data_IF_824241754417
#
_entry.id   IF_824241754417
#
_cell.length_a   1.000
_cell.length_b   1.000
_cell.length_c   1.000
_cell.angle_alpha   90.00
_cell.angle_beta   90.00
_cell.angle_gamma   90.00
#
_symmetry.space_group_name_H-M   'P 1'
#
loop_
_entity.id
_entity.type
_entity.pdbx_description
1 polymer ?
#
# COMPACT_ATOMS: atom_id res chain seq x y z
N UNK A 1 11.18 31.65 16.76
CA UNK A 1 12.13 31.26 15.73
C UNK A 1 11.40 30.01 15.37
N UNK A 2 10.68 29.08 14.29
CA UNK A 2 9.99 28.02 14.09
C UNK A 2 10.95 27.47 13.45
N UNK A 3 11.31 26.08 13.69
CA UNK A 3 11.84 24.95 13.08
C UNK A 3 11.21 24.06 12.37
N UNK A 4 11.54 24.24 10.97
CA UNK A 4 10.15 23.07 9.92
C UNK A 4 11.30 21.74 9.72
N UNK A 5 10.99 20.74 10.43
CA UNK A 5 11.51 19.55 10.22
C UNK A 5 10.77 18.72 8.81
N UNK A 6 11.45 18.07 8.56
CA UNK A 6 11.57 17.37 6.97
C UNK A 6 10.08 16.22 7.56
N UNK A 7 8.92 16.89 7.00
CA UNK A 7 7.66 15.91 7.16
C UNK A 7 7.85 14.46 7.00
N UNK A 8 6.77 13.86 6.88
CA UNK A 8 6.66 12.37 6.38
C UNK A 8 6.09 12.51 4.52
N UNK A 9 7.04 12.35 4.23
CA UNK A 9 6.51 12.05 2.63
C UNK A 9 5.40 11.15 2.02
N UNK A 10 5.39 10.18 2.80
CA UNK A 10 4.43 9.04 2.48
C UNK A 10 5.08 7.87 2.12
N UNK A 11 4.68 6.56 1.88
CA UNK A 11 5.05 5.50 1.23
C UNK A 11 6.29 4.60 2.46
N UNK A 12 6.45 5.18 3.74
CA UNK A 12 7.71 4.76 4.34
C UNK A 12 9.12 5.37 4.18
N UNK A 13 8.98 6.48 3.73
CA UNK A 13 10.12 7.02 3.33
C UNK A 13 10.96 7.41 4.82
N UNK A 14 12.72 6.81 4.89
CA UNK A 14 13.04 7.65 5.89
C UNK A 14 14.12 8.86 5.59
N UNK A 15 14.51 9.41 4.74
CA UNK A 15 15.21 10.29 4.21
C UNK A 15 14.84 10.50 3.11
N UNK A 16 15.20 11.96 2.92
CA UNK A 16 15.13 12.58 1.37
C UNK A 16 16.60 13.08 0.96
N UNK A 17 17.19 13.53 0.02
CA UNK A 17 18.42 14.70 -0.32
C UNK A 17 17.59 15.66 -0.78
N UNK A 18 18.41 16.93 -0.05
CA UNK A 18 18.31 18.36 -0.70
C UNK A 18 18.72 18.29 -2.03
N UNK A 19 18.45 18.87 -3.01
CA UNK A 19 18.38 18.84 -4.32
C UNK A 19 18.80 20.81 -4.50
N UNK A 20 17.43 21.48 -3.93
CA UNK A 20 17.83 22.81 -4.29
C UNK A 20 17.46 23.64 -3.12
N UNK A 21 17.74 24.65 -2.72
CA UNK A 21 17.25 25.77 -1.86
C UNK A 21 16.32 26.71 -2.56
N UNK A 22 15.72 27.32 -2.61
CA UNK A 22 14.46 28.19 -3.57
C UNK A 22 14.47 29.12 -2.66
N UNK A 23 15.07 29.52 -1.15
CA UNK A 23 15.34 30.32 -0.52
C UNK A 23 16.93 30.95 0.16
N UNK A 24 17.46 31.52 0.47
CA UNK A 24 18.53 31.55 1.21
C UNK A 24 18.10 32.31 2.53
N UNK A 25 19.17 32.48 3.39
CA UNK A 25 19.24 32.95 4.45
C UNK A 25 19.24 34.37 4.64
N UNK A 26 18.29 35.05 5.14
CA UNK A 26 17.86 36.20 5.31
C UNK A 26 16.93 36.55 4.67
N UNK A 27 16.07 35.80 3.43
CA UNK A 27 14.85 36.09 2.83
C UNK A 27 13.71 35.74 3.88
N UNK A 28 12.54 37.12 2.96
CA UNK A 28 11.01 36.92 3.22
C UNK A 28 10.50 35.59 2.76
N UNK A 29 9.96 34.51 3.61
CA UNK A 29 9.21 33.72 2.79
C UNK A 29 7.29 33.95 3.33
N UNK A 30 6.47 33.67 2.65
CA UNK A 30 4.85 33.72 3.20
C UNK A 30 4.49 32.26 3.39
N UNK A 31 3.58 32.18 4.08
CA UNK A 31 2.93 30.61 3.95
C UNK A 31 2.47 30.22 2.67
N UNK A 32 3.32 28.68 2.41
CA UNK A 32 3.00 27.99 1.43
C UNK A 32 3.37 28.64 0.37
N UNK A 33 4.56 29.14 1.11
CA UNK A 33 5.62 29.14 -0.44
C UNK A 33 6.56 28.13 -0.67
N UNK A 34 7.11 28.39 -1.27
CA UNK A 34 8.04 26.78 -2.15
C UNK A 34 9.70 27.30 -1.29
N UNK A 35 10.25 26.66 -0.48
CA UNK A 35 11.36 26.91 -0.18
C UNK A 35 12.27 25.80 -0.47
N UNK A 36 12.38 24.65 -0.49
CA UNK A 36 13.52 23.68 -1.08
C UNK A 36 12.72 22.51 -1.86
N UNK A 37 13.55 21.67 -2.53
CA UNK A 37 13.54 20.72 -3.98
C UNK A 37 14.06 19.49 -2.77
N UNK A 38 13.52 18.77 -2.64
CA UNK A 38 14.11 17.57 -2.13
C UNK A 38 13.81 16.14 -2.96
N UNK A 39 14.36 15.05 -3.50
CA UNK A 39 14.79 14.33 -4.46
C UNK A 39 14.16 13.19 -3.11
N UNK A 40 13.45 12.60 -3.30
CA UNK A 40 13.18 10.89 -2.48
C UNK A 40 13.44 9.90 -3.52
N UNK A 41 13.46 8.72 -3.14
CA UNK A 41 13.54 7.45 -3.89
C UNK A 41 12.87 7.55 -5.13
N UNK A 42 11.44 7.59 -5.46
CA UNK A 42 10.62 7.86 -6.16
C UNK A 42 10.14 9.35 -7.28
N UNK A 43 10.75 10.30 -6.23
CA UNK A 43 10.09 11.80 -7.09
C UNK A 43 10.79 12.78 -6.62
N UNK A 44 10.92 14.21 -7.38
CA UNK A 44 11.62 15.43 -6.86
C UNK A 44 10.37 16.00 -6.26
N UNK A 45 10.58 16.56 -5.26
CA UNK A 45 9.31 17.11 -4.63
C UNK A 45 9.26 18.49 -3.84
N UNK A 46 8.61 19.76 -4.45
CA UNK A 46 8.95 20.84 -3.68
C UNK A 46 8.02 21.01 -2.22
N UNK A 47 9.12 21.57 -0.91
CA UNK A 47 8.46 21.59 0.21
C UNK A 47 8.18 22.94 0.46
N UNK A 48 6.88 23.60 0.71
CA UNK A 48 6.53 24.89 0.69
C UNK A 48 6.17 25.15 2.77
N UNK A 49 6.75 26.38 3.13
CA UNK A 49 6.88 26.97 4.50
C UNK A 49 5.31 26.98 4.84
N UNK A 50 5.51 26.56 6.38
CA UNK A 50 4.44 26.53 6.33
C UNK A 50 3.94 27.69 7.64
N UNK A 51 5.00 28.21 7.62
CA UNK A 51 5.48 29.70 8.52
C UNK A 51 5.76 30.82 7.41
N UNK A 52 5.09 32.02 7.92
CA UNK A 52 5.41 33.38 6.82
C UNK A 52 6.69 33.88 7.94
N UNK A 53 7.86 34.54 7.75
CA UNK A 53 8.63 35.56 8.16
C UNK A 53 10.03 35.23 7.40
N UNK A 54 11.12 35.48 8.26
CA UNK A 54 12.55 35.53 7.23
C UNK A 54 13.30 34.41 7.97
N UNK A 55 13.78 33.60 7.09
CA UNK A 55 14.98 32.48 7.09
C UNK A 55 15.82 32.71 7.80
N UNK A 56 15.96 32.33 8.93
CA UNK A 56 17.46 32.36 10.06
C UNK A 56 18.01 31.52 9.62
N UNK A 57 18.09 30.10 9.08
CA UNK A 57 18.94 29.22 8.87
C UNK A 57 18.40 28.09 8.13
N UNK A 58 19.52 27.79 7.28
CA UNK A 58 19.34 26.09 6.19
C UNK A 58 19.91 25.32 7.07
N UNK A 59 19.04 23.73 7.06
CA UNK A 59 19.76 23.25 7.79
C UNK A 59 20.37 22.20 6.91
N UNK A 60 21.16 21.96 6.63
CA UNK A 60 21.79 21.34 5.10
C UNK A 60 22.39 21.86 3.89
N UNK A 61 23.51 20.80 3.56
CA UNK A 61 23.76 21.50 2.09
C UNK A 61 23.26 21.12 1.23
N UNK A 62 23.07 21.53 -0.35
CA UNK A 62 22.48 20.74 -1.17
C UNK A 62 23.29 19.47 -1.70
N UNK A 63 22.57 18.10 -1.81
CA UNK A 63 23.13 16.82 -1.89
C UNK A 63 23.37 16.40 -0.80
N UNK A 64 22.77 17.12 0.40
CA UNK A 64 22.86 16.19 1.47
C UNK A 64 21.13 15.65 1.85
N UNK A 65 21.87 14.09 2.41
CA UNK A 65 20.29 13.10 2.72
C UNK A 65 20.42 13.90 4.48
N UNK A 66 18.65 13.79 4.68
CA UNK A 66 18.08 14.25 5.66
C UNK A 66 17.10 13.49 6.29
N UNK A 67 17.37 12.79 7.10
CA UNK A 67 15.85 12.11 8.11
C UNK A 67 14.89 12.97 7.66
N UNK A 68 14.13 12.08 7.73
CA UNK A 68 12.18 12.28 8.33
C UNK A 68 12.38 12.74 10.07
N UNK A 69 11.52 14.17 9.98
CA UNK A 69 11.83 14.14 11.33
C UNK A 69 13.21 15.30 12.20
N UNK A 70 13.96 15.29 11.06
CA UNK A 70 15.20 16.66 11.50
C UNK A 70 15.25 17.91 11.14
N UNK A 71 15.80 19.13 11.52
CA UNK A 71 15.28 20.09 11.05
C UNK A 71 16.02 20.33 9.90
N UNK A 72 14.86 20.76 8.78
CA UNK A 72 15.45 21.63 7.15
C UNK A 72 15.63 22.94 7.58
N UNK A 73 14.93 24.18 7.70
CA UNK A 73 14.91 25.42 7.64
C UNK A 73 14.39 25.60 9.48
N UNK A 74 14.75 27.03 9.26
CA UNK A 74 14.57 27.61 10.48
C UNK A 74 13.85 29.11 9.97
N UNK A 75 12.59 29.35 10.65
CA UNK A 75 12.40 30.82 10.24
C UNK A 75 12.00 31.85 11.02
N UNK A 76 12.43 33.45 11.79
CA UNK A 76 12.11 34.38 12.78
C UNK A 76 10.74 35.20 12.19
N UNK A 77 10.05 34.99 12.67
CA UNK A 77 8.53 35.41 12.79
C UNK A 77 8.48 36.91 12.28
N UNK A 78 7.93 37.40 11.14
CA UNK A 78 7.91 38.96 11.06
C UNK A 78 8.08 39.92 12.19
N UNK A 79 8.48 40.19 12.84
CA UNK A 79 8.54 41.61 13.78
C UNK A 79 7.32 42.64 13.10
N UNK A 80 6.29 42.10 13.17
CA UNK A 80 4.89 43.15 12.65
C UNK A 80 5.14 44.10 13.64
N UNK A 81 5.86 45.53 13.66
CA UNK A 81 5.30 46.77 14.20
C UNK A 81 3.80 47.40 13.14
N UNK A 82 2.98 46.86 14.51
CA UNK A 82 1.85 47.92 14.20
C UNK A 82 1.17 48.31 12.41
N UNK A 83 0.09 47.25 12.49
CA UNK A 83 -1.79 47.67 11.99
C UNK A 83 -1.93 46.88 12.09
N UNK A 84 -2.59 47.49 12.96
CA UNK A 84 -4.25 46.56 13.28
C UNK A 84 -5.17 46.68 12.62
N UNK A 85 -5.54 46.08 11.30
CA UNK A 85 -6.61 45.45 10.44
C UNK A 85 -7.54 45.35 11.18
N UNK A 86 -7.94 45.78 12.34
CA UNK A 86 -9.84 46.07 12.89
C UNK A 86 -9.69 47.71 14.17
N UNK A 87 -9.89 48.59 13.88
CA UNK A 87 -10.97 49.46 13.78
C UNK A 87 -10.16 50.42 15.26
N UNK A 88 -10.00 50.91 15.64
CA UNK A 88 -9.97 52.33 16.35
C UNK A 88 -9.04 53.52 15.74
N UNK A 89 -9.58 53.92 15.26
CA UNK A 89 -8.67 55.44 14.00
C UNK A 89 -9.28 56.34 15.38
N UNK A 90 -8.02 57.00 15.63
CA UNK A 90 -8.14 58.18 16.63
C UNK A 90 -8.53 59.61 15.64
N UNK A 91 -9.77 60.08 16.04
CA UNK A 91 -10.26 61.55 15.79
C UNK A 91 -9.68 62.24 14.51
N UNK A 92 -10.73 62.85 13.79
CA UNK A 92 -10.59 63.49 12.90
C UNK A 92 -12.25 64.32 12.32
N UNK A 93 -12.77 64.68 13.10
CA UNK A 93 -13.71 66.04 12.26
C UNK A 93 -14.93 65.69 11.67
N UNK A 94 -15.87 65.59 11.97
CA UNK A 94 -17.14 66.44 11.82
C UNK A 94 -18.05 66.28 10.22
N UNK A 95 -19.37 65.46 10.54
CA UNK A 95 -20.27 65.89 9.70
C UNK A 95 -21.15 65.40 9.37
N UNK A 96 -22.65 65.50 9.79
CA UNK A 96 -23.76 65.22 9.35
C UNK A 96 -24.75 63.80 9.99
N UNK A 97 -25.62 64.29 10.93
CA UNK A 97 -26.57 63.01 11.19
C UNK A 97 -27.76 62.38 10.23
N UNK A 98 -28.10 61.71 10.45
CA UNK A 98 -29.17 60.41 10.31
C UNK A 98 -30.32 59.67 11.22
N UNK A 99 -31.15 59.90 11.13
CA UNK A 99 -32.43 59.72 11.99
C UNK A 99 -32.42 58.66 12.16
N UNK A 100 -32.39 57.80 13.60
CA UNK A 100 -33.02 56.37 13.55
C UNK A 100 -34.37 56.46 13.37
N UNK A 101 -34.74 55.54 12.63
CA UNK A 101 -36.24 54.73 12.76
C UNK A 101 -36.42 53.70 14.25
N UNK A 102 -37.39 53.86 15.14
CA UNK A 102 -38.02 53.30 15.94
C UNK A 102 -38.09 51.88 15.69
N UNK A 103 -36.74 50.94 16.72
CA UNK A 103 -37.40 49.37 16.92
C UNK A 103 -38.52 49.12 17.55
N UNK A 104 -39.32 48.51 16.56
CA UNK A 104 -40.44 47.72 16.86
C UNK A 104 -40.30 46.36 18.16
N UNK A 105 -40.75 46.99 19.36
CA UNK A 105 -40.58 45.89 20.98
C UNK A 105 -42.00 44.40 20.20
N UNK A 106 -40.98 43.35 19.97
CA UNK A 106 -41.37 41.87 20.90
C UNK A 106 -41.45 41.46 22.28
N UNK A 107 -42.55 41.12 22.34
CA UNK A 107 -42.61 40.86 23.87
C UNK A 107 -43.11 39.26 23.91
N UNK A 108 -41.70 38.69 24.23
CA UNK A 108 -41.79 37.13 24.59
C UNK A 108 -41.67 37.08 26.19
N UNK A 109 -42.96 36.69 26.32
CA UNK A 109 -43.07 36.02 28.10
C UNK A 109 -42.25 34.83 27.93
N UNK A 110 -41.08 34.64 28.90
CA UNK A 110 -40.74 33.24 29.06
C UNK A 110 -39.41 33.42 30.07
N UNK A 111 -39.38 32.86 31.20
CA UNK A 111 -38.88 31.88 32.16
C UNK A 111 -37.34 32.74 32.41
N UNK A 112 -37.08 33.10 33.17
CA UNK A 112 -35.55 34.24 33.84
C UNK A 112 -34.69 32.96 34.52
N UNK A 113 -33.90 32.31 33.30
CA UNK A 113 -32.95 31.88 33.45
C UNK A 113 -32.05 32.71 33.26
N UNK A 114 -30.86 33.17 34.45
CA UNK A 114 -29.79 33.88 34.41
C UNK A 114 -28.74 34.10 33.03
N UNK A 115 -28.96 34.95 32.47
CA UNK A 115 -27.79 34.70 31.32
C UNK A 115 -26.58 34.51 31.62
N UNK A 116 -26.04 33.75 31.20
CA UNK A 116 -24.10 33.69 31.03
C UNK A 116 -23.58 34.72 31.12
N UNK A 117 -22.96 35.67 31.86
CA UNK A 117 -22.14 36.85 31.60
C UNK A 117 -20.57 36.59 31.17
N UNK A 118 -20.54 36.72 29.56
CA UNK A 118 -19.49 36.62 29.29
C UNK A 118 -19.34 37.86 28.39
N UNK A 119 -18.50 38.62 29.27
CA UNK A 119 -18.18 39.45 28.40
C UNK A 119 -16.26 40.05 27.63
N UNK A 120 -15.87 39.03 26.97
CA UNK A 120 -15.12 38.86 26.10
C UNK A 120 -15.48 38.34 25.13
N UNK A 121 -15.48 39.15 23.89
CA UNK A 121 -15.35 38.74 22.13
C UNK A 121 -15.26 37.74 22.19
N UNK A 122 -13.80 37.15 22.27
CA UNK A 122 -12.61 36.24 22.12
C UNK A 122 -13.16 35.15 22.30
N UNK A 123 -13.97 35.32 24.18
CA UNK A 123 -13.92 34.25 25.21
C UNK A 123 -15.57 33.50 24.04
N UNK A 124 -16.73 34.14 23.55
CA UNK A 124 -17.69 33.57 22.82
C UNK A 124 -17.23 33.11 21.31
N UNK A 125 -15.85 33.55 20.82
CA UNK A 125 -15.52 33.25 19.47
C UNK A 125 -15.49 32.10 19.46
N UNK A 126 -14.07 31.53 20.62
CA UNK A 126 -13.32 30.19 21.07
C UNK A 126 -14.77 29.46 21.39
N UNK A 127 -15.90 29.50 21.91
CA UNK A 127 -16.84 28.61 22.04
C UNK A 127 -17.75 28.53 20.77
N UNK A 128 -18.15 29.66 20.39
CA UNK A 128 -19.04 29.27 18.56
C UNK A 128 -17.66 28.34 18.21
N UNK A 129 -16.34 28.84 17.53
CA UNK A 129 -15.70 27.89 16.82
C UNK A 129 -15.21 26.58 17.58
N UNK A 130 -15.23 26.26 18.86
CA UNK A 130 -15.70 25.14 19.63
C UNK A 130 -16.90 23.97 20.17
N UNK A 131 -17.98 24.47 18.97
CA UNK A 131 -19.18 23.97 19.05
C UNK A 131 -19.65 23.96 20.47
N UNK A 132 -19.34 24.99 21.44
CA UNK A 132 -19.68 24.53 23.40
C UNK A 132 -21.22 25.67 23.38
N UNK A 133 -21.94 25.22 23.89
CA UNK A 133 -22.89 25.89 23.97
C UNK A 133 -22.27 26.82 25.36
N UNK A 134 -22.04 28.51 25.61
CA UNK A 134 -21.89 29.63 26.57
C UNK A 134 -22.69 29.46 27.91
N UNK A 135 -24.20 29.23 27.57
CA UNK A 135 -25.30 29.32 28.50
C UNK A 135 -25.25 28.22 29.17
N UNK A 136 -24.77 26.79 28.69
CA UNK A 136 -24.22 25.56 29.58
C UNK A 136 -23.13 25.54 30.26
N UNK A 137 -22.39 26.36 30.54
CA UNK A 137 -20.80 26.30 31.20
C UNK A 137 -21.06 27.07 32.10
N UNK A 138 -21.11 26.47 33.49
CA UNK A 138 -20.55 27.44 35.02
C UNK A 138 -19.34 28.00 34.71
N UNK A 139 -19.62 29.59 34.96
CA UNK A 139 -18.78 30.39 35.15
C UNK A 139 -17.86 30.27 36.06
N UNK A 140 -16.26 30.26 36.31
CA UNK A 140 -15.26 29.97 37.10
C UNK A 140 -14.88 31.67 37.64
N UNK A 141 -14.96 32.56 36.61
CA UNK A 141 -15.00 33.97 37.11
C UNK A 141 -15.60 34.60 38.16
N UNK A 142 -15.18 35.71 38.38
CA UNK A 142 -16.06 36.51 39.24
C UNK A 142 -17.09 36.93 38.87
N UNK A 143 -18.61 36.89 40.16
CA UNK A 143 -19.82 36.94 39.61
C UNK A 143 -20.17 35.73 38.40
N UNK A 144 -19.39 34.93 38.72
CA UNK A 144 -19.96 33.93 37.58
C UNK A 144 -19.86 33.94 36.02
N UNK A 145 -18.97 34.81 36.01
CA UNK A 145 -18.39 34.82 35.12
C UNK A 145 -17.74 33.97 33.91
N UNK A 146 -17.80 33.56 32.14
CA UNK A 146 -17.31 32.58 32.13
C UNK A 146 -15.83 32.95 31.76
N UNK A 147 -15.21 32.47 31.54
CA UNK A 147 -13.45 32.91 31.80
C UNK A 147 -13.18 31.74 30.17
N UNK A 148 -12.08 32.00 29.56
CA UNK A 148 -11.32 31.25 28.52
C UNK A 148 -11.36 29.77 28.86
N UNK A 149 -10.59 29.58 30.09
CA UNK A 149 -10.37 28.28 30.56
C UNK A 149 -11.66 27.69 30.84
N UNK A 150 -12.64 28.02 31.16
CA UNK A 150 -14.19 26.99 31.85
C UNK A 150 -14.08 26.54 29.85
N UNK A 151 -14.40 27.63 28.90
CA UNK A 151 -14.68 27.33 27.45
C UNK A 151 -13.76 25.98 26.97
N UNK A 152 -12.06 26.12 27.26
CA UNK A 152 -11.40 25.08 26.76
C UNK A 152 -12.18 23.60 27.67
N UNK A 153 -12.27 23.99 28.98
CA UNK A 153 -12.47 22.73 30.08
C UNK A 153 -13.95 22.25 29.41
N UNK A 154 -14.82 23.38 29.24
CA UNK A 154 -16.03 22.43 28.53
C UNK A 154 -15.93 21.72 26.50
N UNK A 155 -14.77 21.97 26.10
CA UNK A 155 -14.42 21.72 25.31
C UNK A 155 -14.00 20.27 25.07
N UNK A 156 -12.84 20.27 25.98
CA UNK A 156 -11.83 19.08 26.36
C UNK A 156 -13.06 17.84 27.16
N UNK A 157 -14.30 18.48 27.54
CA UNK A 157 -15.23 17.38 28.16
C UNK A 157 -16.39 17.24 27.43
N UNK A 158 -15.97 18.04 26.63
CA UNK A 158 -17.62 17.72 25.34
C UNK A 158 -17.18 16.91 24.05
N UNK A 159 -15.99 16.30 24.10
CA UNK A 159 -16.16 14.83 23.00
C UNK A 159 -16.78 13.72 23.73
N UNK A 160 -17.63 13.57 22.59
CA UNK A 160 -18.68 12.89 22.93
C UNK A 160 -17.84 11.51 22.67
N UNK A 161 -17.16 10.70 23.75
CA UNK A 161 -16.68 9.50 23.44
C UNK A 161 -17.97 8.33 22.81
N UNK A 162 -18.33 8.23 21.42
CA UNK A 162 -18.39 7.46 20.69
C UNK A 162 -17.88 6.31 21.31
N UNK A 163 -18.41 5.17 21.99
CA UNK A 163 -18.23 4.00 22.09
C UNK A 163 -17.44 3.44 21.11
N UNK A 164 -15.88 3.53 20.81
CA UNK A 164 -15.09 2.87 19.90
C UNK A 164 -15.51 1.14 19.96
N UNK A 165 -15.94 0.96 18.79
CA UNK A 165 -16.29 -0.78 18.73
C UNK A 165 -15.50 -1.50 19.63
N UNK A 166 -15.70 -2.40 20.69
CA UNK A 166 -14.90 -2.94 21.51
C UNK A 166 -13.82 -4.08 20.44
N UNK A 167 -12.40 -3.28 20.44
CA UNK A 167 -11.71 -4.09 19.73
C UNK A 167 -11.41 -5.18 19.69
N UNK A 168 -11.75 -6.31 18.68
CA UNK A 168 -11.24 -8.08 19.19
C UNK A 168 -10.05 -8.20 19.05
N UNK A 169 -8.85 -8.21 20.05
CA UNK A 169 -7.53 -8.70 19.98
C UNK A 169 -6.97 -9.83 19.54
N UNK A 170 -7.07 -10.57 18.73
CA UNK A 170 -6.94 -11.74 18.02
C UNK A 170 -5.38 -12.17 17.96
N UNK A 171 -4.64 -12.71 18.88
CA UNK A 171 -3.24 -13.23 18.96
C UNK A 171 -3.02 -13.91 17.82
N UNK A 172 -1.53 -14.12 17.16
CA UNK A 172 -1.09 -14.79 15.57
C UNK A 172 -0.63 -15.89 16.71
N UNK A 173 -1.05 -17.34 16.13
CA UNK A 173 -0.78 -18.50 16.55
C UNK A 173 1.07 -18.35 16.32
N UNK A 174 1.97 -19.39 17.02
CA UNK A 174 3.43 -19.46 16.75
C UNK A 174 3.43 -19.65 14.78
N UNK A 175 2.90 -20.87 14.09
CA UNK A 175 2.79 -21.01 13.17
C UNK A 175 2.55 -19.59 12.09
N UNK A 176 1.53 -18.92 12.87
CA UNK A 176 1.44 -17.53 11.77
C UNK A 176 2.18 -16.47 12.01
N UNK A 177 2.85 -16.24 12.91
CA UNK A 177 3.94 -15.41 13.51
C UNK A 177 4.99 -15.86 12.32
N UNK A 178 5.15 -16.96 12.72
CA UNK A 178 6.88 -17.54 11.34
C UNK A 178 6.58 -16.93 9.98
N UNK A 179 4.78 -17.25 9.46
CA UNK A 179 4.51 -16.92 8.56
C UNK A 179 4.75 -15.65 7.84
N UNK A 180 4.05 -14.78 8.71
CA UNK A 180 3.91 -13.42 9.14
C UNK A 180 5.50 -12.49 8.41
N UNK A 181 6.56 -13.13 9.74
CA UNK A 181 7.40 -13.04 9.45
C UNK A 181 8.54 -13.27 7.90
N UNK A 182 8.63 -14.41 7.30
CA UNK A 182 8.62 -14.95 5.92
C UNK A 182 8.09 -13.77 4.93
N UNK A 183 6.53 -13.62 4.83
CA UNK A 183 6.00 -12.86 3.84
C UNK A 183 6.47 -11.24 3.86
N UNK A 184 6.67 -10.86 5.17
CA UNK A 184 7.62 -9.22 5.49
C UNK A 184 8.40 -9.87 4.87
N UNK A 185 9.37 -10.25 5.32
CA UNK A 185 10.92 -10.13 4.62
C UNK A 185 11.01 -10.35 3.40
N UNK A 186 10.00 -11.36 2.42
CA UNK A 186 10.24 -11.67 1.29
C UNK A 186 9.79 -10.02 0.71
N UNK A 187 9.18 -9.54 1.05
CA UNK A 187 8.70 -8.08 0.85
C UNK A 187 9.06 -7.07 0.87
N UNK A 188 10.01 -7.25 2.10
CA UNK A 188 11.01 -5.76 1.99
C UNK A 188 12.26 -6.13 0.94
N UNK A 189 12.63 -7.30 0.59
CA UNK A 189 13.80 -7.43 0.57
C UNK A 189 13.75 -8.04 -1.25
N UNK A 190 12.37 -7.98 -1.96
CA UNK A 190 12.52 -8.43 -3.33
C UNK A 190 11.37 -7.35 -3.91
N UNK A 191 12.12 -6.43 -4.65
CA UNK A 191 11.52 -5.39 -5.82
C UNK A 191 10.68 -6.49 -6.66
N UNK A 192 9.50 -6.98 -6.45
CA UNK A 192 8.81 -7.57 -7.05
C UNK A 192 8.11 -7.07 -8.60
N UNK A 193 8.18 -7.53 -9.47
CA UNK A 193 7.13 -6.90 -10.86
C UNK A 193 6.20 -8.64 -10.87
N UNK A 194 5.26 -8.02 -11.56
CA UNK A 194 3.82 -9.00 -11.89
C UNK A 194 3.53 -8.36 -13.43
N UNK A 195 3.29 -9.92 -14.18
CA UNK A 195 3.21 -9.69 -15.42
C UNK A 195 1.81 -10.63 -15.57
N UNK A 196 0.45 -10.61 -16.29
CA UNK A 196 -0.33 -11.64 -16.57
C UNK A 196 -0.46 -11.74 -18.02
N UNK A 197 -0.89 -13.23 -18.62
CA UNK A 197 -1.80 -13.22 -19.46
C UNK A 197 -2.86 -14.38 -19.77
N UNK A 198 -3.62 -13.79 -20.11
CA UNK A 198 -5.01 -15.08 -20.93
C UNK A 198 -4.39 -16.24 -21.37
N UNK A 199 -4.79 -17.16 -20.98
CA UNK A 199 -4.49 -18.46 -21.93
C UNK A 199 -5.52 -19.57 -21.98
N UNK A 200 -5.23 -20.00 -23.49
CA UNK A 200 -6.73 -20.83 -23.97
C UNK A 200 -6.04 -22.50 -23.87
N UNK A 201 -6.30 -22.53 -22.45
CA UNK A 201 -5.96 -24.13 -21.61
C UNK A 201 -7.17 -25.69 -22.60
N UNK A 202 -7.93 -25.23 -23.92
CA UNK A 202 -9.13 -25.82 -24.11
C UNK A 202 -8.31 -27.16 -24.53
N UNK A 203 -7.18 -26.61 -25.44
CA UNK A 203 -6.45 -27.98 -25.79
C UNK A 203 -5.60 -29.30 -24.86
N UNK A 204 -5.26 -28.35 -24.05
CA UNK A 204 -4.62 -29.20 -22.69
C UNK A 204 -5.86 -29.89 -22.00
N UNK A 205 -6.84 -29.39 -21.49
CA UNK A 205 -7.79 -29.56 -21.07
C UNK A 205 -8.66 -31.07 -22.16
N UNK A 206 -8.73 -30.82 -23.29
CA UNK A 206 -8.72 -32.15 -24.46
C UNK A 206 -7.74 -33.01 -24.31
N UNK A 207 -6.78 -32.63 -24.17
CA UNK A 207 -5.66 -33.66 -24.17
C UNK A 207 -5.41 -34.37 -22.68
N UNK A 208 -5.92 -33.66 -21.69
CA UNK A 208 -6.09 -34.56 -20.24
C UNK A 208 -7.21 -35.14 -20.31
N UNK A 209 -8.37 -35.25 -20.84
CA UNK A 209 -9.44 -35.57 -21.32
C UNK A 209 -9.20 -37.22 -21.61
N UNK A 210 -8.60 -37.23 -23.12
CA UNK A 210 -8.54 -38.07 -23.63
C UNK A 210 -7.53 -38.87 -23.33
N UNK A 211 -6.57 -38.84 -22.15
CA UNK A 211 -5.66 -39.95 -21.50
C UNK A 211 -6.25 -40.26 -20.65
N UNK A 212 -7.67 -39.96 -19.86
CA UNK A 212 -8.52 -40.96 -19.17
C UNK A 212 -8.59 -42.11 -19.07
N UNK A 213 -9.16 -43.15 -18.48
CA UNK A 213 -10.12 -44.44 -18.81
C UNK A 213 -10.72 -44.77 -17.94
N UNK A 214 -11.45 -45.25 -17.52
CA UNK A 214 -12.18 -45.68 -15.99
C UNK A 214 -11.61 -46.38 -14.98
N UNK A 215 -10.60 -46.74 -15.49
CA UNK A 215 -9.65 -47.48 -14.53
C UNK A 215 -8.32 -46.59 -13.86
N UNK A 216 -8.34 -45.45 -14.81
CA UNK A 216 -6.91 -44.74 -14.33
C UNK A 216 -7.21 -43.49 -15.04
N UNK A 217 -7.77 -42.36 -13.60
CA UNK A 217 -8.05 -40.71 -14.22
C UNK A 217 -6.76 -40.40 -14.48
N UNK A 218 -5.46 -40.64 -14.90
CA UNK A 218 -4.45 -40.28 -15.93
C UNK A 218 -3.77 -39.14 -14.78
N UNK A 219 -3.01 -38.30 -15.12
CA UNK A 219 -2.36 -37.07 -14.82
C UNK A 219 -3.25 -35.73 -14.89
N UNK A 220 -3.30 -35.85 -13.46
CA UNK A 220 -4.03 -34.33 -12.75
C UNK A 220 -3.24 -32.59 -13.92
N UNK A 221 -4.27 -32.07 -14.03
CA UNK A 221 -4.18 -30.78 -14.51
C UNK A 221 -2.72 -30.10 -14.21
N UNK A 222 -2.81 -30.25 -12.81
CA UNK A 222 -1.71 -29.54 -12.42
C UNK A 222 -0.22 -29.89 -12.72
N UNK A 223 -0.03 -31.81 -12.99
CA UNK A 223 0.75 -31.93 -13.72
C UNK A 223 1.48 -31.44 -14.70
N UNK A 224 0.47 -31.17 -15.55
CA UNK A 224 0.62 -30.64 -17.14
C UNK A 224 1.30 -29.63 -16.96
N UNK A 225 0.92 -29.03 -16.13
CA UNK A 225 1.02 -26.77 -15.93
C UNK A 225 2.32 -27.20 -15.23
N UNK A 226 2.88 -28.27 -14.02
CA UNK A 226 4.03 -28.30 -13.38
C UNK A 226 5.18 -28.47 -14.59
N UNK A 227 4.90 -29.60 -15.46
CA UNK A 227 5.97 -30.24 -16.16
C UNK A 227 6.34 -29.26 -17.44
N UNK A 228 5.02 -27.95 -17.67
CA UNK A 228 5.38 -26.98 -19.24
C UNK A 228 6.03 -25.83 -18.28
N UNK A 229 5.94 -25.37 -16.60
CA UNK A 229 6.44 -24.35 -16.04
C UNK A 229 8.38 -25.19 -15.82
N UNK A 230 8.43 -26.39 -15.86
CA UNK A 230 9.91 -26.89 -15.62
C UNK A 230 10.67 -27.17 -17.05
N UNK A 231 9.70 -27.32 -17.97
CA UNK A 231 10.81 -27.01 -19.28
C UNK A 231 11.18 -25.91 -19.50
N UNK A 232 10.13 -24.72 -19.03
CA UNK A 232 10.34 -23.16 -19.56
C UNK A 232 11.65 -22.69 -18.51
N UNK A 233 11.69 -23.24 -17.19
CA UNK A 233 12.98 -23.24 -16.51
C UNK A 233 14.23 -23.49 -16.69
N UNK A 234 14.25 -24.38 -17.62
CA UNK A 234 15.31 -25.34 -17.71
C UNK A 234 15.67 -24.25 -19.22
N UNK A 235 15.30 -23.28 -19.99
CA UNK A 235 15.63 -22.61 -20.85
C UNK A 235 15.54 -21.10 -20.40
N UNK A 236 15.27 -20.61 -18.96
CA UNK A 236 15.11 -19.56 -18.47
C UNK A 236 16.05 -19.80 -17.01
N UNK A 237 16.83 -20.25 -16.95
CA UNK A 237 17.48 -20.83 -15.97
C UNK A 237 17.71 -19.91 -14.29
N UNK A 238 17.78 -18.26 -15.13
CA UNK A 238 17.51 -17.16 -14.20
C UNK A 238 16.16 -16.81 -12.95
N UNK A 239 15.55 -18.08 -13.31
CA UNK A 239 14.10 -17.83 -12.85
C UNK A 239 14.07 -18.87 -11.56
N UNK A 240 15.04 -19.80 -11.76
CA UNK A 240 15.31 -21.24 -10.96
C UNK A 240 16.53 -20.62 -10.09
N UNK A 241 16.93 -19.47 -9.41
CA UNK A 241 18.18 -19.18 -8.70
C UNK A 241 17.58 -18.67 -7.43
N UNK A 242 18.61 -18.05 -7.09
CA UNK A 242 18.56 -16.95 -5.29
C UNK A 242 19.66 -16.17 -6.05
N UNK A 243 19.24 -14.64 -5.11
CA UNK A 243 20.20 -13.78 -4.74
C UNK A 243 20.91 -14.15 -3.88
N UNK A 244 22.19 -13.64 -4.05
CA UNK A 244 23.10 -14.39 -2.66
C UNK A 244 24.36 -13.08 -2.38
N UNK A 245 24.00 -11.64 -1.70
CA UNK A 245 24.48 -10.29 -1.73
C UNK A 245 24.22 -9.90 -3.11
N UNK A 246 25.12 -9.40 -4.26
CA UNK A 246 25.00 -9.26 -5.29
C UNK A 246 25.14 -9.98 -6.70
N UNK A 247 25.42 -10.99 -6.55
CA UNK A 247 25.56 -12.53 -6.89
C UNK A 247 24.16 -13.26 -7.53
N UNK A 248 23.90 -13.65 -8.80
CA UNK A 248 22.89 -14.58 -8.96
C UNK A 248 23.52 -15.99 -9.02
N UNK A 249 22.97 -16.82 -8.03
CA UNK A 249 23.27 -18.12 -7.86
C UNK A 249 21.71 -18.92 -8.63
N UNK A 250 22.13 -19.71 -9.51
CA UNK A 250 21.36 -20.66 -10.37
C UNK A 250 21.08 -21.88 -9.79
N UNK A 251 20.70 -22.32 -10.34
CA UNK A 251 19.87 -23.85 -8.92
C UNK A 251 20.26 -25.02 -10.47
N UNK A 252 21.01 -26.15 -10.47
CA UNK A 252 21.63 -26.94 -11.39
C UNK A 252 20.06 -27.80 -11.11
N UNK A 253 19.51 -28.06 -9.71
CA UNK A 253 18.26 -28.45 -10.20
C UNK A 253 16.61 -28.00 -9.79
N UNK A 254 16.19 -27.90 -10.56
CA UNK A 254 14.38 -27.53 -10.00
C UNK A 254 13.58 -28.76 -9.29
N UNK A 255 13.85 -27.73 -7.74
CA UNK A 255 13.05 -28.10 -7.17
C UNK A 255 11.37 -27.30 -6.74
N UNK A 256 10.64 -28.50 -7.82
CA UNK A 256 9.30 -27.09 -7.84
C UNK A 256 8.72 -27.41 -6.31
N UNK A 257 8.17 -26.04 -5.93
CA UNK A 257 7.36 -25.82 -4.97
C UNK A 257 6.11 -25.76 -5.04
N UNK A 258 5.16 -26.62 -4.75
CA UNK A 258 3.54 -26.58 -5.14
C UNK A 258 3.17 -25.81 -3.80
N UNK A 259 2.41 -24.64 -3.61
CA UNK A 259 1.30 -23.68 -3.12
C UNK A 259 0.16 -24.36 -2.88
N UNK A 260 -0.01 -25.16 -1.71
CA UNK A 260 -0.92 -26.44 -0.93
C UNK A 260 -1.65 -26.05 0.40
N UNK A 261 -2.77 -24.70 0.27
CA UNK A 261 -3.68 -25.16 1.26
C UNK A 261 -3.76 -26.18 2.15
N UNK A 262 -2.98 -26.05 3.39
CA UNK A 262 -4.15 -27.26 4.48
C UNK A 262 -4.57 -26.17 5.52
N UNK A 263 -5.37 -27.35 6.65
CA UNK A 263 -6.20 -26.85 7.69
C UNK A 263 -5.24 -25.87 8.64
N UNK A 264 -3.72 -26.00 8.73
CA UNK A 264 -2.94 -24.93 9.29
C UNK A 264 -2.45 -23.69 8.71
N UNK A 265 -2.64 -23.76 6.97
CA UNK A 265 -2.80 -22.12 6.54
C UNK A 265 -1.91 -23.56 5.75
N UNK A 266 -1.17 -21.95 4.42
CA UNK A 266 -0.76 -21.85 3.73
C UNK A 266 1.02 -23.04 3.61
N UNK A 267 1.36 -24.37 2.47
CA UNK A 267 2.49 -24.36 2.78
C UNK A 267 3.00 -24.72 1.32
N UNK A 268 4.18 -24.87 1.44
CA UNK A 268 4.53 -25.30 -0.25
C UNK A 268 5.80 -26.26 0.31
N UNK A 269 5.06 -27.61 -0.44
CA UNK A 269 6.14 -28.57 -0.31
C UNK A 269 6.79 -28.99 -1.27
N UNK A 270 8.17 -29.18 -1.66
CA UNK A 270 8.76 -29.05 -3.29
C UNK A 270 8.96 -30.96 -3.74
N UNK A 271 8.62 -30.62 -4.99
CA UNK A 271 9.19 -32.06 -5.60
C UNK A 271 10.66 -32.16 -6.07
N UNK A 272 11.51 -32.72 -5.83
CA UNK A 272 12.86 -32.53 -6.06
C UNK A 272 13.40 -33.84 -7.19
N UNK A 273 14.18 -32.24 -7.86
CA UNK A 273 14.79 -33.04 -9.04
C UNK A 273 13.62 -32.90 -10.21
N UNK A 274 12.54 -32.05 -10.42
CA UNK A 274 11.30 -32.28 -11.68
C UNK A 274 11.37 -32.02 -12.33
N UNK A 275 13.11 -32.03 -13.08
CA UNK A 275 12.85 -31.99 -14.30
C UNK A 275 13.57 -33.30 -15.20
N UNK A 276 14.12 -34.39 -13.90
CA UNK A 276 14.09 -35.90 -14.06
C UNK A 276 12.93 -36.93 -14.23
N UNK A 277 11.73 -36.10 -13.69
CA UNK A 277 10.64 -36.99 -13.88
C UNK A 277 9.71 -37.16 -14.69
N UNK A 278 9.28 -38.16 -15.51
CA UNK A 278 8.13 -38.35 -16.41
C UNK A 278 7.01 -37.67 -15.78
N UNK A 279 6.18 -36.90 -16.88
CA UNK A 279 4.81 -36.55 -16.39
C UNK A 279 4.37 -37.21 -15.35
N UNK A 280 4.10 -38.93 -15.53
CA UNK A 280 3.22 -39.58 -14.76
C UNK A 280 3.91 -39.90 -13.10
N UNK A 281 5.37 -39.62 -13.20
CA UNK A 281 6.03 -39.61 -11.86
C UNK A 281 5.79 -38.35 -10.76
N UNK A 282 6.07 -37.11 -12.31
CA UNK A 282 5.63 -35.71 -11.46
C UNK A 282 4.53 -35.77 -10.58
N UNK A 283 2.96 -36.50 -11.68
CA UNK A 283 1.91 -36.16 -10.66
C UNK A 283 1.89 -37.11 -9.23
N UNK A 284 2.88 -37.90 -9.69
CA UNK A 284 2.61 -38.76 -8.54
C UNK A 284 3.03 -38.25 -7.09
N UNK A 285 4.76 -37.45 -7.58
CA UNK A 285 5.25 -36.91 -6.47
C UNK A 285 4.07 -35.89 -5.90
N UNK A 286 4.15 -35.58 -7.10
CA UNK A 286 3.14 -34.07 -6.80
C UNK A 286 2.16 -34.08 -5.75
N UNK A 287 0.89 -35.36 -5.59
CA UNK A 287 0.15 -35.63 -4.87
C UNK A 287 0.51 -36.04 -4.02
N UNK A 288 1.87 -37.10 -3.75
CA UNK A 288 2.47 -37.68 -2.60
C UNK A 288 3.28 -36.42 -1.38
N UNK A 289 3.60 -35.28 -1.88
CA UNK A 289 4.54 -34.23 -1.22
C UNK A 289 2.96 -33.14 -0.62
N UNK A 290 2.50 -33.03 -1.59
CA UNK A 290 1.08 -32.11 -0.78
C UNK A 290 0.45 -32.79 0.19
N UNK A 291 0.10 -33.95 -0.27
CA UNK A 291 -0.63 -34.81 0.78
C UNK A 291 0.41 -34.86 2.21
N UNK A 292 1.35 -35.08 2.12
CA UNK A 292 2.21 -34.30 3.42
C UNK A 292 1.58 -33.13 4.15
N UNK A 293 1.34 -32.08 3.68
CA UNK A 293 1.57 -31.07 4.10
C UNK A 293 3.02 -30.45 5.16
N UNK A 294 3.76 -30.59 4.44
CA UNK A 294 5.09 -30.05 4.76
C UNK A 294 5.87 -29.11 3.77
N UNK A 295 6.37 -28.17 4.72
CA UNK A 295 7.13 -26.96 3.60
C UNK A 295 8.33 -28.30 3.23
N UNK A 296 8.68 -27.66 1.99
CA UNK A 296 10.02 -28.55 1.54
C UNK A 296 10.81 -27.27 0.76
N UNK A 297 12.02 -27.60 0.52
CA UNK A 297 13.29 -26.49 -0.07
C UNK A 297 13.32 -26.44 -1.59
N UNK A 298 11.82 -25.79 -1.85
CA UNK A 298 11.61 -25.67 -3.27
C UNK A 298 12.85 -24.17 -4.29
N UNK A 299 13.49 -24.28 -5.25
CA UNK A 299 14.11 -23.49 -5.92
C UNK A 299 12.81 -22.21 -6.96
N UNK A 300 11.78 -22.96 -6.90
CA UNK A 300 10.62 -22.23 -7.38
C UNK A 300 9.21 -22.58 -7.24
N UNK A 301 8.63 -21.71 -7.21
CA UNK A 301 7.00 -21.95 -6.71
C UNK A 301 5.84 -21.53 -7.66
N UNK A 302 5.13 -23.32 -7.68
CA UNK A 302 4.11 -22.81 -8.52
C UNK A 302 2.57 -22.56 -7.66
N UNK A 303 2.02 -21.62 -8.08
CA UNK A 303 0.63 -21.54 -7.36
C UNK A 303 -0.46 -21.97 -8.49
N UNK A 304 -1.24 -23.38 -8.00
CA UNK A 304 -3.00 -23.35 -8.45
C UNK A 304 -3.54 -23.17 -7.60
N UNK A 305 -4.36 -21.78 -7.75
CA UNK A 305 -5.63 -21.25 -7.08
C UNK A 305 -6.80 -21.34 -7.85
N UNK A 306 -7.04 -21.80 -8.73
CA UNK A 306 -8.00 -21.85 -9.27
C UNK A 306 -8.67 -22.71 -8.86
N UNK A 307 -8.19 -24.16 -7.74
CA UNK A 307 -9.04 -24.32 -6.84
C UNK A 307 -9.89 -23.94 -5.91
N UNK A 308 -9.18 -22.64 -5.88
CA UNK A 308 -10.03 -21.63 -4.62
C UNK A 308 -10.99 -20.64 -5.38
N UNK A 309 -11.71 -21.31 -6.41
CA UNK A 309 -12.38 -20.28 -7.11
C UNK A 309 -11.93 -18.45 -8.07
N UNK A 310 -10.63 -18.53 -7.89
CA UNK A 310 -10.38 -17.59 -8.34
C UNK A 310 -9.24 -17.00 -9.55
N UNK A 311 -9.76 -16.05 -10.75
CA UNK A 311 -9.09 -15.81 -11.94
C UNK A 311 -7.71 -15.62 -11.84
N UNK A 312 -7.34 -14.78 -10.86
CA UNK A 312 -5.43 -14.45 -10.20
C UNK A 312 -5.39 -14.28 -9.44
N UNK A 313 -3.91 -14.16 -9.05
CA UNK A 313 -3.09 -13.58 -8.19
C UNK A 313 -2.28 -12.69 -8.27
N UNK A 314 -1.48 -11.81 -7.67
CA UNK A 314 -0.22 -11.15 -7.58
C UNK A 314 0.30 -11.84 -5.92
N UNK A 315 0.83 -12.90 -6.07
CA UNK A 315 1.18 -14.13 -4.96
C UNK A 315 2.45 -13.29 -4.29
N UNK A 316 2.97 -13.45 -3.27
CA UNK A 316 4.02 -12.79 -2.59
C UNK A 316 5.40 -13.87 -3.13
N UNK A 317 6.44 -13.90 -3.41
CA UNK A 317 7.44 -15.20 -4.01
C UNK A 317 8.24 -15.36 -1.96
N UNK A 318 8.22 -17.20 -2.72
CA UNK A 318 9.02 -17.42 -1.64
C UNK A 318 10.52 -17.30 -1.13
N UNK A 319 11.10 -16.24 -0.30
CA UNK A 319 12.11 -15.90 0.03
C UNK A 319 13.05 -17.51 0.51
N UNK A 320 13.81 -17.35 -0.28
CA UNK A 320 15.00 -16.74 -0.78
C UNK A 320 14.39 -17.58 -2.47
N UNK A 321 13.94 -18.05 -3.29
CA UNK A 321 13.55 -17.85 -4.70
C UNK A 321 13.86 -16.68 -5.18
N UNK A 322 13.63 -16.33 -5.97
CA UNK A 322 12.96 -15.11 -7.10
C UNK A 322 12.10 -14.77 -8.04
N UNK A 323 11.37 -16.43 -8.30
CA UNK A 323 10.00 -16.17 -8.89
C UNK A 323 8.86 -17.10 -8.19
N UNK A 324 7.64 -16.69 -8.64
CA UNK A 324 6.59 -17.72 -8.14
C UNK A 324 5.51 -17.13 -9.86
N UNK A 325 4.97 -18.43 -10.48
CA UNK A 325 4.34 -18.67 -11.43
C UNK A 325 2.70 -19.19 -10.61
N UNK A 326 1.69 -18.11 -11.03
CA UNK A 326 0.61 -19.00 -10.81
C UNK A 326 -0.39 -18.86 -11.42
N UNK A 327 -1.46 -19.88 -11.16
CA UNK A 327 -2.71 -20.71 -12.25
C UNK A 327 -3.97 -20.13 -11.75
N UNK A 328 -4.73 -19.62 -12.33
CA UNK A 328 -6.28 -19.31 -12.51
C UNK A 328 -7.18 -20.31 -12.29
N UNK A 329 -8.19 -20.10 -12.45
CA UNK A 329 -9.68 -21.04 -12.38
C UNK A 329 -9.24 -21.54 -14.08
N UNK A 330 -9.66 -22.46 -14.35
CA UNK A 330 -10.20 -22.71 -16.12
C UNK A 330 -11.25 -22.88 -16.28
N UNK A 331 -11.53 -21.73 -16.74
CA UNK A 331 -13.41 -21.47 -17.26
C UNK A 331 -13.68 -21.51 -18.42
N UNK A 332 -15.25 -21.53 -19.39
CA UNK A 332 -15.39 -21.16 -20.14
C UNK A 332 -15.77 -20.22 -20.58
N UNK A 333 -15.21 -19.10 -21.85
CA UNK A 333 -15.48 -18.18 -21.71
C UNK A 333 -15.71 -17.82 -23.70
N UNK A 334 -16.31 -16.42 -23.82
CA UNK A 334 -16.43 -15.97 -25.21
C UNK A 334 -14.84 -16.24 -25.65
N UNK A 335 -14.26 -16.46 -26.56
CA UNK A 335 -12.91 -16.61 -27.37
C UNK A 335 -12.62 -15.91 -28.75
N UNK A 336 -12.04 -15.09 -29.45
CA UNK A 336 -12.04 -14.71 -30.62
C UNK A 336 -10.81 -15.86 -31.33
N UNK A 337 -11.52 -17.02 -32.00
CA UNK A 337 -10.32 -17.89 -33.01
C UNK A 337 -10.67 -17.89 -34.39
N UNK A 338 -9.62 -17.52 -35.19
CA UNK A 338 -9.74 -17.27 -36.94
C UNK A 338 -10.90 -16.16 -37.33
N UNK A 339 -11.07 -15.27 -36.32
CA UNK A 339 -11.97 -14.13 -37.01
C UNK A 339 -13.75 -14.27 -35.77
N UNK A 340 -14.06 -15.56 -35.62
CA UNK A 340 -14.85 -15.88 -34.94
C UNK A 340 -14.85 -16.08 -33.59
N UNK A 341 -16.19 -15.46 -32.81
CA UNK A 341 -16.86 -15.54 -31.24
C UNK A 341 -16.94 -17.37 -31.08
N UNK A 342 -15.69 -18.29 -30.52
CA UNK A 342 -16.00 -19.36 -29.78
C UNK A 342 -15.80 -19.62 -28.67
N UNK A 343 -16.45 -20.79 -27.82
CA UNK A 343 -16.27 -20.94 -26.70
C UNK A 343 -15.01 -21.92 -26.21
N UNK A 344 -14.25 -20.79 -25.43
CA UNK A 344 -13.02 -21.54 -24.88
C UNK A 344 -12.63 -21.67 -23.25
N UNK A 345 -11.84 -22.69 -23.18
CA UNK A 345 -11.69 -22.36 -21.80
C UNK A 345 -10.24 -21.76 -21.33
N UNK A 346 -10.44 -20.68 -20.73
CA UNK A 346 -9.59 -19.56 -20.65
C UNK A 346 -8.94 -19.86 -19.11
N UNK A 347 -7.49 -19.51 -18.61
CA UNK A 347 -6.86 -19.58 -17.85
C UNK A 347 -6.20 -18.44 -17.43
N UNK A 348 -6.38 -17.61 -16.77
CA UNK A 348 -5.21 -16.14 -15.72
C UNK A 348 -4.14 -17.03 -15.86
N UNK A 349 -2.97 -16.69 -16.12
CA UNK A 349 -1.61 -16.69 -15.20
C UNK A 349 -0.74 -15.87 -15.15
N UNK A 350 -0.55 -15.58 -13.73
CA UNK A 350 0.53 -14.81 -13.41
C UNK A 350 2.03 -14.93 -13.02
N UNK A 351 2.66 -14.11 -13.24
CA UNK A 351 4.33 -14.27 -13.07
C UNK A 351 4.41 -13.25 -12.64
N UNK A 352 5.12 -13.71 -10.98
CA UNK A 352 6.07 -12.49 -9.95
C UNK A 352 7.63 -12.77 -9.91
N UNK A 353 7.99 -12.05 -9.98
CA UNK A 353 9.56 -12.07 -9.94
C UNK A 353 10.52 -10.90 -10.11
N UNK A 354 11.40 -11.29 -9.22
CA UNK A 354 12.34 -10.50 -8.29
C UNK A 354 13.19 -9.43 -9.69
N UNK A 355 12.57 -7.77 -9.40
CA UNK A 355 13.52 -7.03 -10.96
C UNK A 355 14.43 -6.73 -10.95
N UNK A 356 15.53 -7.14 -9.78
CA UNK A 356 17.09 -7.28 -9.68
C UNK A 356 17.72 -8.52 -10.62
N UNK A 357 16.87 -9.80 -10.76
CA UNK A 357 17.46 -10.73 -11.43
C UNK A 357 17.07 -10.49 -12.78
N UNK A 358 16.00 -9.90 -13.12
CA UNK A 358 15.17 -10.31 -14.41
C UNK A 358 14.53 -8.87 -14.74
N UNK A 359 14.38 -8.65 -15.86
CA UNK A 359 13.98 -7.47 -16.57
C UNK A 359 12.37 -7.93 -17.09
N UNK A 360 11.64 -7.38 -17.92
CA UNK A 360 10.12 -7.94 -18.52
C UNK A 360 10.33 -8.29 -19.76
N UNK A 361 11.21 -8.23 -20.24
CA UNK A 361 11.72 -9.25 -21.68
C UNK A 361 11.95 -10.76 -21.54
N UNK A 362 12.39 -11.30 -19.87
CA UNK A 362 12.79 -12.29 -20.01
C UNK A 362 11.42 -13.09 -19.14
N UNK A 363 10.59 -12.69 -18.50
CA UNK A 363 9.65 -12.97 -17.74
C UNK A 363 8.66 -12.54 -18.83
N UNK A 364 8.57 -11.95 -19.92
CA UNK A 364 7.63 -12.51 -20.83
C UNK A 364 8.13 -13.37 -21.77
N UNK A 365 9.11 -13.62 -22.33
CA UNK A 365 9.80 -14.86 -22.95
C UNK A 365 9.52 -16.13 -21.80
N UNK A 366 9.77 -16.34 -20.58
CA UNK A 366 9.37 -17.06 -20.18
C UNK A 366 7.70 -17.83 -19.82
N UNK A 367 6.90 -16.70 -19.84
CA UNK A 367 5.63 -16.77 -19.78
C UNK A 367 5.01 -17.11 -21.23
N UNK A 368 5.11 -16.67 -22.53
CA UNK A 368 5.40 -16.89 -23.62
C UNK A 368 5.26 -18.55 -23.92
N UNK A 369 6.77 -19.43 -23.63
CA UNK A 369 7.20 -20.39 -23.74
C UNK A 369 6.09 -21.51 -22.74
N UNK A 370 5.30 -20.99 -21.37
CA UNK A 370 4.57 -22.02 -20.73
C UNK A 370 2.80 -21.70 -21.62
N UNK A 371 2.84 -20.58 -21.79
CA UNK A 371 1.61 -20.51 -22.34
C UNK A 371 1.29 -21.35 -23.83
N UNK A 372 2.86 -21.35 -24.53
CA UNK A 372 2.24 -21.55 -25.71
C UNK A 372 2.37 -23.23 -25.44
N UNK A 373 3.00 -23.90 -24.76
CA UNK A 373 3.17 -25.27 -23.91
C UNK A 373 1.34 -25.48 -23.86
N UNK A 374 1.00 -24.73 -22.84
CA UNK A 374 -0.60 -25.00 -22.42
C UNK A 374 -1.53 -24.63 -23.50
N UNK A 375 -1.27 -23.67 -24.53
CA UNK A 375 -2.00 -23.84 -25.80
C UNK A 375 -2.13 -24.70 -26.99
N UNK A 376 -0.71 -25.48 -27.04
CA UNK A 376 -0.52 -26.49 -28.09
C UNK A 376 -0.05 -27.28 -27.50
N UNK A 377 -0.34 -28.35 -26.50
CA UNK A 377 0.26 -29.36 -25.46
C UNK A 377 0.90 -30.29 -26.34
N UNK A 378 0.52 -31.10 -27.51
CA UNK A 378 1.26 -32.20 -27.98
C UNK A 378 2.89 -32.06 -28.28
N UNK A 379 2.81 -31.25 -29.35
CA UNK A 379 4.62 -30.90 -29.56
C UNK A 379 5.56 -30.68 -28.51
N UNK A 380 4.65 -30.11 -27.16
CA UNK A 380 5.46 -29.82 -26.02
C UNK A 380 5.59 -31.42 -25.32
N UNK A 381 4.90 -32.49 -25.12
CA UNK A 381 5.13 -33.43 -24.48
C UNK A 381 5.93 -34.40 -25.26
N UNK A 382 6.03 -34.06 -26.55
CA UNK A 382 6.60 -35.39 -27.28
C UNK A 382 7.95 -34.73 -27.69
N UNK A 383 8.36 -33.29 -27.65
CA UNK A 383 9.85 -33.30 -27.77
C UNK A 383 10.41 -33.45 -26.63
N UNK A 384 10.14 -33.98 -25.61
CA UNK A 384 10.45 -34.17 -23.93
C UNK A 384 10.62 -35.83 -23.48
#
# INVERSE_FOLDING_TARGET
MNTFLLPDLGEGLTEAEIVRWLVAEGDEVAVDQAVVEVETAKSVVELPSPYAGRVAALHGAEGTAVDVGKPLFSIEPASTSGNVLVGYGTSGEAGNGRRRRPRRQITTTGVRGRAPRVISPLVRKLARDGGVDVSAIEGTGPDGLVTRADVVRAMTTTTPTTPMPTERRIPLSGFRKAVAKALTRSRSEIPEATVWVDVDATELWRLRESTRTPDDPGPGILAYLARFTVEALRRHPVFNSRLDGDDIVEHDEINLGIATQTPRGLVVPAVRGAQKLTLAGLDAEIRRVTASGRDGDGTFTLNNYGGLNVDGSAAIINHPQVAILGFGRMLERPWVVGGEITIRRITQMSFVFDHRVSDGGEAAAFMRDVADAIENPLPAIVRW
#
